data_IF_755129792136
#
_entry.id   IF_755129792136
#
_cell.length_a   1.000
_cell.length_b   1.000
_cell.length_c   1.000
_cell.angle_alpha   90.00
_cell.angle_beta   90.00
_cell.angle_gamma   90.00
#
_symmetry.space_group_name_H-M   'P 1'
#
loop_
_entity.id
_entity.type
_entity.pdbx_description
1 polymer ?
#
# COMPACT_ATOMS: atom_id res chain seq x y z
N UNK A 1 -31.21 0.26 -14.47
CA UNK A 1 -30.03 0.90 -15.19
C UNK A 1 -29.87 2.01 -14.07
N UNK A 2 -28.34 1.86 -13.22
CA UNK A 2 -27.23 1.05 -14.45
C UNK A 2 -25.60 0.66 -13.49
N UNK A 3 -25.63 -0.25 -13.84
CA UNK A 3 -24.04 -0.96 -14.29
C UNK A 3 -23.14 -1.55 -12.71
N UNK A 4 -23.37 -2.58 -12.95
CA UNK A 4 -22.37 -3.64 -12.07
C UNK A 4 -21.09 -3.43 -12.33
N UNK A 5 -20.18 -3.03 -11.18
CA UNK A 5 -18.83 -3.10 -11.26
C UNK A 5 -18.62 -4.11 -10.07
N UNK A 6 -18.23 -5.23 -10.08
CA UNK A 6 -17.77 -5.94 -9.30
C UNK A 6 -16.20 -5.85 -8.59
N UNK A 7 -16.83 -5.31 -7.68
CA UNK A 7 -15.53 -4.71 -6.41
C UNK A 7 -15.04 -6.11 -6.12
N UNK A 8 -13.85 -6.22 -6.55
CA UNK A 8 -12.80 -7.26 -6.02
C UNK A 8 -12.06 -6.74 -5.31
N UNK A 9 -13.48 -6.94 -3.70
CA UNK A 9 -12.54 -5.97 -2.52
C UNK A 9 -10.98 -6.57 -2.25
N UNK A 10 -10.28 -6.60 -2.54
CA UNK A 10 -8.61 -6.80 -2.40
C UNK A 10 -8.15 -6.41 -0.89
N UNK A 11 -9.20 -7.37 0.02
CA UNK A 11 -8.82 -7.65 1.30
C UNK A 11 -8.10 -6.41 2.30
N UNK A 12 -8.58 -5.00 1.68
CA UNK A 12 -8.25 -3.96 1.93
C UNK A 12 -9.46 -3.56 3.41
N UNK A 13 -9.68 -3.96 4.41
CA UNK A 13 -10.04 -3.48 5.94
C UNK A 13 -10.56 -2.07 5.80
N UNK A 14 -11.57 -1.97 6.37
CA UNK A 14 -12.33 -0.40 6.51
C UNK A 14 -11.94 0.40 7.24
N UNK A 15 -10.53 -0.27 8.14
CA UNK A 15 -10.02 0.71 8.70
C UNK A 15 -8.77 1.38 8.23
N UNK A 16 -8.07 0.31 7.72
CA UNK A 16 -7.09 1.08 6.18
C UNK A 16 -7.97 1.97 5.29
N UNK A 17 -9.03 2.10 4.89
CA UNK A 17 -9.49 2.90 4.08
C UNK A 17 -9.58 4.29 5.12
N UNK A 18 -10.06 4.20 6.23
CA UNK A 18 -10.58 5.24 7.14
C UNK A 18 -9.46 6.17 7.00
N UNK A 19 -8.00 5.57 7.30
CA UNK A 19 -6.96 5.89 7.89
C UNK A 19 -6.61 6.51 6.66
N UNK A 20 -6.60 6.23 5.38
CA UNK A 20 -6.01 6.20 4.01
C UNK A 20 -7.14 8.29 3.96
N UNK A 21 -8.25 7.66 4.25
CA UNK A 21 -9.25 8.97 3.78
C UNK A 21 -8.49 10.12 4.63
N UNK A 22 -8.72 9.86 6.07
CA UNK A 22 -8.06 10.88 7.06
C UNK A 22 -6.94 11.34 6.24
N UNK A 23 -6.07 10.96 6.19
CA UNK A 23 -4.67 11.28 5.70
C UNK A 23 -5.08 12.22 4.37
N UNK A 24 -5.72 11.80 3.40
CA UNK A 24 -6.11 12.95 2.02
C UNK A 24 -6.81 14.13 2.98
N UNK A 25 -7.97 14.40 3.95
CA UNK A 25 -8.35 15.29 4.61
C UNK A 25 -7.19 15.90 4.72
N UNK A 26 -6.03 16.02 5.01
CA UNK A 26 -5.31 17.09 5.87
C UNK A 26 -4.66 17.57 4.56
N UNK A 27 -4.73 17.30 3.13
CA UNK A 27 -4.54 18.00 1.87
C UNK A 27 -5.46 18.77 1.47
N UNK A 28 -6.91 18.22 1.66
CA UNK A 28 -8.52 18.45 1.39
C UNK A 28 -8.68 19.31 2.32
N UNK A 29 -8.55 20.58 2.62
CA UNK A 29 -9.11 21.18 4.21
C UNK A 29 -10.94 21.70 3.67
N UNK A 30 -10.85 21.75 2.43
CA UNK A 30 -11.81 22.25 2.02
C UNK A 30 -13.15 21.48 2.15
N UNK A 31 -13.08 19.91 2.27
CA UNK A 31 -13.33 19.08 1.56
C UNK A 31 -14.05 18.61 0.16
N UNK A 32 -13.70 19.15 -0.67
CA UNK A 32 -13.45 19.48 -1.95
C UNK A 32 -13.36 18.07 -2.98
N UNK A 33 -12.67 16.90 -2.14
CA UNK A 33 -12.39 15.61 -2.54
C UNK A 33 -11.77 15.36 -3.61
N UNK A 34 -10.70 16.27 -3.78
CA UNK A 34 -9.50 16.66 -4.79
C UNK A 34 -8.37 17.66 -3.93
N UNK A 35 -7.18 16.88 -4.13
CA UNK A 35 -6.09 18.06 -3.74
C UNK A 35 -5.14 18.01 -5.41
N UNK A 36 -4.37 19.26 -5.62
CA UNK A 36 -3.35 19.37 -6.34
C UNK A 36 -2.00 18.56 -6.35
N UNK A 37 -1.95 18.12 -8.04
CA UNK A 37 -1.11 17.12 -7.39
C UNK A 37 0.46 17.74 -6.46
N UNK A 38 0.19 18.73 -7.31
CA UNK A 38 1.77 20.16 -6.91
C UNK A 38 1.56 19.73 -5.23
N UNK A 39 0.35 19.72 -4.37
CA UNK A 39 0.64 19.55 -3.01
C UNK A 39 1.35 18.73 -2.59
N UNK A 40 0.52 17.99 -3.24
CA UNK A 40 0.78 15.86 -2.85
C UNK A 40 2.52 16.04 -2.90
N UNK A 41 2.86 16.17 -3.88
CA UNK A 41 4.24 16.04 -4.64
C UNK A 41 5.02 17.32 -3.77
N UNK A 42 4.65 18.27 -2.98
CA UNK A 42 5.58 19.50 -1.85
C UNK A 42 5.54 18.32 -0.65
N UNK A 43 4.30 17.97 -0.12
CA UNK A 43 3.95 17.08 0.73
C UNK A 43 5.05 15.75 0.94
N UNK A 44 5.44 15.25 -0.11
CA UNK A 44 5.98 13.83 0.13
C UNK A 44 7.63 14.13 0.25
N UNK A 45 7.62 13.25 1.38
CA UNK A 45 8.51 13.42 2.13
C UNK A 45 9.52 11.67 1.53
N UNK A 46 10.53 12.00 0.46
CA UNK A 46 11.09 10.90 -0.52
C UNK A 46 11.99 10.15 0.57
N UNK A 47 12.24 10.59 1.04
CA UNK A 47 13.30 10.32 2.07
C UNK A 47 12.77 9.47 3.75
N UNK A 48 11.80 9.59 3.42
CA UNK A 48 11.08 8.24 4.69
C UNK A 48 10.30 7.01 3.89
N UNK A 49 10.63 6.87 2.74
CA UNK A 49 10.63 6.19 1.82
C UNK A 49 11.30 4.51 1.97
N UNK A 50 10.69 3.77 2.29
CA UNK A 50 11.05 2.46 2.63
C UNK A 50 12.38 1.42 1.72
N UNK A 51 12.41 1.90 0.88
CA UNK A 51 13.52 1.60 0.20
C UNK A 51 14.48 2.42 0.07
N UNK A 52 13.94 3.69 0.05
CA UNK A 52 15.38 5.18 0.07
C UNK A 52 16.09 4.78 1.88
N UNK A 53 15.29 4.71 2.76
CA UNK A 53 15.63 4.35 4.09
C UNK A 53 16.84 2.84 3.87
N UNK A 54 16.09 2.48 3.44
CA UNK A 54 17.45 0.95 3.14
C UNK A 54 18.19 1.26 2.42
N UNK A 55 18.64 2.27 1.59
CA UNK A 55 19.61 2.52 0.79
C UNK A 55 19.44 2.15 -0.55
N UNK A 56 18.45 0.94 -0.89
CA UNK A 56 17.79 0.45 -2.23
C UNK A 56 17.50 1.39 -3.10
N UNK A 57 17.36 2.79 -3.08
CA UNK A 57 16.11 3.46 -3.83
C UNK A 57 16.53 4.79 -3.87
N UNK A 58 16.87 5.91 -4.67
CA UNK A 58 17.48 7.22 -4.59
C UNK A 58 16.33 7.96 -4.25
N UNK A 59 15.70 9.42 -3.52
CA UNK A 59 14.93 9.88 -3.12
C UNK A 59 14.00 10.88 -4.39
N UNK A 60 14.90 10.89 -5.39
CA UNK A 60 14.58 11.26 -6.34
C UNK A 60 13.32 10.31 -7.50
N UNK A 61 14.24 9.02 -7.29
CA UNK A 61 13.31 7.90 -7.93
C UNK A 61 12.30 7.78 -7.10
N UNK A 62 11.98 8.00 -5.66
CA UNK A 62 10.77 7.87 -4.70
C UNK A 62 9.68 8.76 -5.49
N UNK A 63 10.65 9.85 -5.17
CA UNK A 63 9.28 11.46 -5.59
C UNK A 63 8.63 11.40 -7.41
N UNK A 64 9.85 10.78 -8.24
CA UNK A 64 9.11 10.81 -9.40
C UNK A 64 8.25 9.41 -9.82
N UNK A 65 8.56 8.35 -8.99
CA UNK A 65 7.52 7.44 -9.11
C UNK A 65 6.37 7.49 -8.15
N UNK A 66 6.04 8.10 -7.44
CA UNK A 66 4.96 8.75 -6.43
C UNK A 66 4.09 9.94 -7.42
N UNK A 67 4.99 10.99 -8.30
CA UNK A 67 4.07 11.71 -9.53
C UNK A 67 3.99 11.02 -10.24
N UNK A 68 4.41 10.11 -10.63
CA UNK A 68 3.83 9.00 -12.02
C UNK A 68 2.80 8.58 -11.66
N UNK A 69 2.56 7.87 -10.18
CA UNK A 69 1.47 7.21 -10.32
C UNK A 69 0.55 8.12 -9.89
N UNK A 70 -0.17 9.06 -9.90
CA UNK A 70 -1.16 10.28 -9.74
C UNK A 70 -0.92 11.09 -10.93
N UNK A 71 -0.18 10.41 -11.45
CA UNK A 71 -0.39 11.88 -13.08
C UNK A 71 -1.52 11.41 -14.06
N UNK A 72 -1.98 9.80 -14.14
CA UNK A 72 -3.18 9.93 -14.82
C UNK A 72 -4.53 10.15 -14.21
N UNK A 73 -4.42 10.25 -12.42
CA UNK A 73 -5.32 11.56 -12.13
C UNK A 73 -5.34 12.70 -12.04
N UNK A 74 -4.73 13.47 -12.43
CA UNK A 74 -3.91 14.68 -12.92
C UNK A 74 -4.51 15.25 -13.95
N UNK A 75 -4.22 14.53 -14.91
CA UNK A 75 -4.57 14.19 -16.20
C UNK A 75 -6.50 14.33 -16.04
N UNK A 76 -6.70 13.54 -15.83
CA UNK A 76 -8.46 13.45 -15.25
C UNK A 76 -9.15 14.72 -15.17
N UNK A 77 -8.70 15.18 -13.61
CA UNK A 77 -8.78 16.07 -13.21
C UNK A 77 -8.47 17.27 -13.26
N UNK A 78 -8.26 17.94 -14.03
CA UNK A 78 -7.54 18.99 -14.23
C UNK A 78 -6.23 19.57 -13.31
N UNK A 79 -5.08 18.95 -13.32
CA UNK A 79 -4.11 18.63 -12.56
C UNK A 79 -4.47 18.17 -10.88
N UNK A 80 -5.33 17.64 -10.57
CA UNK A 80 -5.83 17.51 -9.13
C UNK A 80 -5.86 15.93 -9.24
N UNK A 81 -5.96 15.16 -7.97
CA UNK A 81 -5.40 14.04 -7.40
C UNK A 81 -7.28 13.84 -6.86
N UNK A 82 -8.11 13.15 -7.15
CA UNK A 82 -9.33 12.86 -6.77
C UNK A 82 -9.27 11.62 -5.52
N UNK A 83 -10.18 12.02 -4.30
CA UNK A 83 -9.69 10.85 -3.31
C UNK A 83 -9.76 9.55 -3.33
N UNK A 84 -10.81 9.18 -4.75
CA UNK A 84 -11.01 7.78 -5.28
C UNK A 84 -9.60 7.31 -5.59
N UNK A 85 -8.95 7.72 -6.47
CA UNK A 85 -7.61 7.10 -7.14
C UNK A 85 -7.05 7.27 -6.00
N UNK A 86 -6.97 8.47 -5.16
CA UNK A 86 -5.79 8.44 -3.90
C UNK A 86 -6.23 6.77 -2.86
N UNK A 87 -7.06 6.23 -3.05
CA UNK A 87 -7.66 5.44 -1.87
C UNK A 87 -7.00 4.22 -2.63
N UNK A 88 -7.72 3.95 -4.01
CA UNK A 88 -7.16 2.86 -5.06
C UNK A 88 -5.54 2.84 -5.30
N UNK A 89 -4.81 3.72 -5.33
CA UNK A 89 -3.09 3.52 -5.20
C UNK A 89 -3.26 2.90 -3.59
N UNK A 90 -3.74 3.61 -2.57
CA UNK A 90 -3.14 2.81 -1.52
C UNK A 90 -3.30 1.08 -1.04
N UNK A 91 -4.90 0.89 -1.75
CA UNK A 91 -5.56 -0.50 -1.66
C UNK A 91 -4.80 -1.16 -2.15
N UNK A 92 -4.06 -0.97 -4.26
CA UNK A 92 -2.86 -1.53 -4.37
C UNK A 92 -1.76 -1.66 -3.89
N UNK A 93 -0.98 -0.40 -3.42
CA UNK A 93 0.23 -1.03 -2.70
C UNK A 93 0.11 -1.76 -1.36
N UNK A 94 -0.79 -1.48 -0.61
CA UNK A 94 -1.51 -2.48 0.52
C UNK A 94 -1.33 -3.52 -0.09
N UNK A 95 -2.15 -4.63 -1.17
CA UNK A 95 -2.29 -5.61 -1.52
C UNK A 95 -0.81 -6.34 -1.93
N UNK A 96 0.11 -5.02 -2.68
CA UNK A 96 1.32 -5.32 -2.80
C UNK A 96 2.63 -5.99 -1.92
N UNK A 97 2.16 -5.43 -0.72
CA UNK A 97 2.73 -5.10 0.82
C UNK A 97 2.18 -6.97 1.36
N UNK A 98 1.18 -6.71 1.08
CA UNK A 98 0.15 -7.96 2.08
C UNK A 98 0.94 -9.62 1.34
N UNK A 99 0.82 -8.96 -0.44
CA UNK A 99 1.82 -10.51 -1.02
C UNK A 99 2.84 -10.51 -1.02
N UNK A 100 3.62 -9.47 -0.71
CA UNK A 100 5.18 -9.62 -0.12
C UNK A 100 5.45 -10.07 1.18
N UNK A 101 4.85 -10.12 2.48
CA UNK A 101 4.60 -10.66 3.87
C UNK A 101 4.29 -12.27 4.07
N UNK A 102 3.32 -12.40 2.85
CA UNK A 102 3.03 -13.82 2.75
C UNK A 102 3.70 -14.66 2.26
N UNK A 103 4.66 -13.93 1.11
CA UNK A 103 5.63 -14.91 0.61
C UNK A 103 6.71 -14.80 2.22
N UNK A 104 7.10 -14.08 2.54
CA UNK A 104 7.92 -14.37 3.91
C UNK A 104 7.20 -15.15 5.07
N UNK A 105 6.66 -14.94 5.26
CA UNK A 105 5.51 -16.01 6.07
C UNK A 105 6.11 -17.52 5.71
N UNK A 106 5.43 -17.91 4.23
CA UNK A 106 5.51 -19.11 3.64
C UNK A 106 7.01 -19.63 3.51
N UNK A 107 8.09 -18.65 3.38
CA UNK A 107 9.43 -19.01 3.91
C UNK A 107 9.91 -19.40 5.10
N UNK A 108 9.32 -18.36 6.04
CA UNK A 108 9.44 -18.66 7.57
C UNK A 108 9.12 -20.18 7.96
N UNK A 109 7.91 -20.75 7.61
CA UNK A 109 7.27 -21.82 8.03
C UNK A 109 7.51 -22.79 7.29
N UNK A 110 8.49 -23.16 5.80
CA UNK A 110 8.75 -23.66 5.19
C UNK A 110 10.22 -24.37 5.79
N UNK A 111 10.99 -23.54 6.35
CA UNK A 111 12.28 -23.29 7.42
C UNK A 111 12.11 -24.02 8.47
N UNK A 112 11.18 -24.38 9.11
CA UNK A 112 10.51 -24.69 10.25
C UNK A 112 9.99 -25.97 10.40
N UNK A 113 9.29 -26.81 9.22
CA UNK A 113 9.26 -27.86 8.98
C UNK A 113 10.12 -28.54 8.20
N UNK A 114 11.49 -28.39 8.22
CA UNK A 114 12.94 -29.19 7.96
C UNK A 114 13.44 -29.16 8.86
N UNK A 115 13.35 -28.85 10.36
CA UNK A 115 14.40 -28.72 11.13
C UNK A 115 13.37 -29.90 12.59
N UNK A 116 11.98 -30.19 12.09
CA UNK A 116 11.51 -31.16 13.38
C UNK A 116 11.12 -32.38 12.49
N UNK A 117 11.70 -32.95 11.46
CA UNK A 117 11.59 -34.56 10.62
C UNK A 117 12.89 -35.41 12.25
N UNK A 118 12.79 -34.71 13.48
CA UNK A 118 13.80 -35.76 14.68
C UNK A 118 12.13 -36.57 15.39
N UNK A 119 12.26 -37.87 14.83
CA UNK A 119 10.91 -38.60 15.41
C UNK A 119 11.01 -38.48 17.09
N UNK A 120 10.25 -37.81 17.47
CA UNK A 120 9.52 -37.95 19.00
C UNK A 120 9.10 -39.64 19.26
N UNK A 121 9.46 -40.35 19.86
CA UNK A 121 9.14 -41.80 20.16
C UNK A 121 8.11 -41.27 21.21
N UNK A 122 7.16 -42.07 20.98
CA UNK A 122 5.79 -42.02 21.95
C UNK A 122 5.89 -42.84 23.45
N UNK A 123 6.86 -42.72 23.33
CA UNK A 123 7.36 -43.74 25.29
C UNK A 123 7.89 -43.26 26.45
N UNK A 124 7.50 -41.46 26.48
CA UNK A 124 8.24 -40.87 27.41
C UNK A 124 6.83 -40.47 28.81
N UNK A 125 5.64 -40.93 28.38
CA UNK A 125 4.48 -40.74 29.27
C UNK A 125 3.89 -41.62 29.67
N UNK A 126 4.42 -43.10 30.21
CA UNK A 126 3.84 -43.55 31.74
C UNK A 126 5.18 -44.45 32.49
#
# INVERSE_FOLDING_TARGET
MNSTLPKKQLGYSQQRQSIVEAAFNKFDPTGSGRVPLAVLTEAYCAEKHPHVSQGDMAPAVAARAMTNAFTPSAKQHSGSVAVEDFVLFHERMSAEVDEMQIRNADAYFKKKKKQHSGSVAVEDFV
#
